data_IF_498769411416
#
_entry.id   IF_498769411416
#
_cell.length_a   1.000
_cell.length_b   1.000
_cell.length_c   1.000
_cell.angle_alpha   90.00
_cell.angle_beta   90.00
_cell.angle_gamma   90.00
#
_symmetry.space_group_name_H-M   'P 1'
#
loop_
_entity.id
_entity.type
_entity.pdbx_description
1 polymer ?
#
# COMPACT_ATOMS: atom_id res chain seq x y z
N UNK A 1 29.42 -21.49 -3.44
CA UNK A 1 29.48 -20.45 -4.93
C UNK A 1 29.49 -19.22 -4.77
N UNK A 2 30.27 -17.91 -4.59
CA UNK A 2 29.64 -16.69 -4.15
C UNK A 2 29.48 -15.83 -5.31
N UNK A 3 28.50 -14.98 -5.69
CA UNK A 3 28.22 -14.61 -6.73
C UNK A 3 28.78 -13.18 -6.48
N UNK A 4 29.85 -12.52 -7.10
CA UNK A 4 30.28 -10.90 -6.56
C UNK A 4 28.76 -9.82 -7.73
N UNK A 5 28.29 -8.86 -7.03
CA UNK A 5 27.37 -7.92 -7.53
C UNK A 5 28.14 -6.36 -7.60
N UNK A 6 28.56 -5.74 -8.35
CA UNK A 6 28.94 -4.06 -7.95
C UNK A 6 30.16 -4.12 -6.41
N UNK A 7 31.46 -5.75 -6.50
CA UNK A 7 32.08 -5.45 -5.43
C UNK A 7 31.62 -5.93 -4.53
N UNK A 8 30.58 -6.19 -4.26
CA UNK A 8 29.76 -7.07 -2.65
C UNK A 8 29.55 -8.65 -3.10
N UNK A 9 30.34 -9.07 -2.06
CA UNK A 9 30.48 -10.49 -1.91
C UNK A 9 29.02 -11.16 -1.66
N UNK A 10 28.09 -11.92 -2.56
CA UNK A 10 26.73 -12.28 -1.90
C UNK A 10 26.58 -13.94 -1.37
N UNK A 11 26.66 -14.09 -0.71
CA UNK A 11 26.96 -15.55 -0.14
C UNK A 11 25.36 -15.93 0.47
N UNK A 12 24.96 -16.97 -0.84
CA UNK A 12 23.56 -17.55 -0.25
C UNK A 12 23.56 -18.80 0.67
N UNK A 13 23.10 -18.90 1.52
CA UNK A 13 23.41 -20.50 2.49
C UNK A 13 21.68 -20.50 2.67
N UNK A 14 21.59 -21.63 2.32
CA UNK A 14 19.73 -22.83 2.43
C UNK A 14 20.08 -23.43 3.97
N UNK A 15 20.07 -23.45 4.85
CA UNK A 15 19.82 -23.83 6.22
C UNK A 15 18.42 -24.07 6.36
N UNK A 16 18.20 -25.55 6.42
CA UNK A 16 16.74 -25.99 6.84
C UNK A 16 15.55 -25.60 6.00
N UNK A 17 15.45 -25.58 5.00
CA UNK A 17 15.05 -24.59 4.03
C UNK A 17 14.91 -23.20 3.90
N UNK A 18 15.34 -22.35 4.98
CA UNK A 18 15.41 -21.03 4.50
C UNK A 18 16.53 -20.40 3.92
N UNK A 19 16.08 -19.38 3.11
CA UNK A 19 17.42 -18.90 2.31
C UNK A 19 17.72 -17.60 3.48
N UNK A 20 19.17 -17.99 3.47
CA UNK A 20 19.65 -16.37 4.57
C UNK A 20 20.65 -16.35 3.19
N UNK A 21 20.86 -14.41 2.49
CA UNK A 21 21.90 -14.13 2.22
C UNK A 21 22.43 -13.14 3.23
N UNK A 22 23.75 -13.02 2.98
CA UNK A 22 24.82 -12.22 3.67
C UNK A 22 25.35 -11.50 2.90
N UNK A 23 24.95 -10.29 3.67
CA UNK A 23 25.53 -8.94 3.11
C UNK A 23 26.77 -8.53 3.83
N UNK A 24 27.84 -8.08 3.07
CA UNK A 24 29.39 -7.57 3.72
C UNK A 24 28.86 -5.78 4.21
N UNK A 25 28.94 -5.66 4.98
CA UNK A 25 28.85 -4.16 5.59
C UNK A 25 30.05 -3.58 6.30
N UNK A 26 30.77 -3.11 6.57
CA UNK A 26 32.00 -2.31 6.93
C UNK A 26 32.70 -3.48 7.54
N UNK A 27 33.10 -4.45 6.56
CA UNK A 27 33.91 -5.67 6.54
C UNK A 27 32.90 -6.76 7.59
N UNK A 28 31.84 -6.75 7.89
CA UNK A 28 31.04 -7.67 8.66
C UNK A 28 30.38 -8.21 7.71
N UNK A 29 29.75 -9.56 7.84
CA UNK A 29 28.82 -10.31 7.40
C UNK A 29 27.58 -10.18 7.58
N UNK A 30 26.64 -9.69 7.23
CA UNK A 30 25.40 -9.83 8.37
C UNK A 30 24.54 -10.77 7.69
N UNK A 31 24.10 -12.38 8.16
CA UNK A 31 23.23 -13.04 8.14
C UNK A 31 21.74 -12.31 8.21
N UNK A 32 21.10 -12.01 7.15
CA UNK A 32 19.52 -12.47 7.10
C UNK A 32 18.89 -13.39 7.10
N UNK A 33 18.23 -13.64 7.78
CA UNK A 33 16.88 -15.31 7.44
C UNK A 33 16.11 -14.34 6.19
N UNK A 34 15.85 -14.30 5.16
CA UNK A 34 14.45 -14.49 4.54
C UNK A 34 14.13 -15.00 4.33
N UNK A 35 12.56 -15.05 5.08
CA UNK A 35 11.52 -16.04 5.01
C UNK A 35 10.63 -15.38 3.64
N UNK A 36 11.39 -16.01 2.67
CA UNK A 36 10.97 -15.78 1.31
C UNK A 36 9.34 -16.92 1.23
N UNK A 37 9.35 -17.31 1.88
CA UNK A 37 8.36 -18.60 1.73
C UNK A 37 6.99 -17.74 1.53
N UNK A 38 5.65 -17.93 0.49
CA UNK A 38 4.96 -17.66 0.39
C UNK A 38 3.86 -18.32 1.19
N UNK A 39 2.93 -17.89 1.55
CA UNK A 39 1.75 -18.07 2.47
C UNK A 39 0.38 -17.44 2.21
N UNK A 40 -0.62 -18.08 2.71
CA UNK A 40 -2.25 -17.01 2.31
C UNK A 40 -3.02 -16.99 3.92
N UNK A 41 -3.08 -16.41 4.45
CA UNK A 41 -3.60 -16.20 5.19
C UNK A 41 -5.54 -16.11 5.15
N UNK A 42 -6.68 -16.32 5.34
CA UNK A 42 -7.43 -16.49 5.77
C UNK A 42 -8.59 -15.55 6.80
N UNK A 43 -8.87 -14.36 6.51
CA UNK A 43 -9.52 -13.39 7.72
C UNK A 43 -11.20 -13.75 7.89
N UNK A 44 -11.91 -12.90 8.71
CA UNK A 44 -13.13 -12.89 9.36
C UNK A 44 -13.80 -12.75 7.73
N UNK A 45 -13.57 -11.36 6.61
CA UNK A 45 -14.33 -11.04 5.77
C UNK A 45 -13.32 -10.89 4.38
N UNK A 46 -13.89 -10.00 3.53
CA UNK A 46 -13.28 -9.37 2.68
C UNK A 46 -12.03 -8.62 3.08
N UNK A 47 -10.68 -9.04 2.33
CA UNK A 47 -10.05 -7.79 2.81
C UNK A 47 -9.60 -6.72 1.73
N UNK A 48 -9.85 -5.71 2.12
CA UNK A 48 -9.96 -4.46 1.43
C UNK A 48 -9.02 -3.77 1.54
N UNK A 49 -7.87 -3.80 2.63
CA UNK A 49 -6.61 -3.01 2.52
C UNK A 49 -5.86 -3.47 3.12
N UNK A 50 -4.62 -3.58 2.56
CA UNK A 50 -3.42 -4.13 2.95
C UNK A 50 -2.24 -3.39 3.40
N UNK A 51 -1.22 -2.93 4.41
CA UNK A 51 -0.35 -2.52 4.38
C UNK A 51 1.22 -3.57 5.31
N UNK A 52 2.33 -3.00 4.90
CA UNK A 52 3.40 -3.63 5.35
C UNK A 52 4.32 -2.66 6.06
N UNK A 53 4.99 -3.04 6.85
CA UNK A 53 5.71 -2.61 7.91
C UNK A 53 7.25 -2.40 7.51
N UNK A 54 8.68 -1.80 7.64
CA UNK A 54 9.81 -2.50 7.71
C UNK A 54 10.15 -3.61 7.79
N UNK A 55 9.78 -3.97 8.77
CA UNK A 55 9.99 -5.72 9.67
C UNK A 55 9.67 -6.80 8.72
N UNK A 56 8.61 -6.12 8.08
CA UNK A 56 7.78 -7.54 7.22
C UNK A 56 6.64 -7.91 7.29
N UNK A 57 6.13 -7.70 8.38
CA UNK A 57 4.61 -8.08 9.09
C UNK A 57 3.52 -6.97 8.20
N UNK A 58 2.14 -8.29 8.32
CA UNK A 58 1.18 -7.43 7.07
C UNK A 58 0.16 -6.90 7.93
N UNK A 59 -0.34 -5.73 7.66
CA UNK A 59 -1.82 -5.39 8.59
C UNK A 59 -2.70 -5.57 7.19
N UNK A 60 -3.78 -5.59 8.01
CA UNK A 60 -5.70 -6.26 6.90
C UNK A 60 -6.22 -5.44 7.66
N UNK A 61 -7.18 -4.50 6.65
CA UNK A 61 -8.65 -4.26 7.09
C UNK A 61 -9.59 -5.17 6.33
N UNK A 62 -10.59 -5.50 6.46
CA UNK A 62 -11.49 -6.56 6.36
C UNK A 62 -13.37 -5.49 6.57
N UNK A 63 -13.68 -5.91 5.39
CA UNK A 63 -15.10 -5.73 5.21
C UNK A 63 -16.14 -6.52 7.12
N UNK A 64 -14.93 -7.19 7.38
CA UNK A 64 -15.76 -7.63 9.04
C UNK A 64 -15.48 -6.97 10.17
N UNK A 65 -15.22 -5.50 10.03
CA UNK A 65 -14.90 -4.21 11.05
C UNK A 65 -13.45 -5.09 11.61
N UNK A 66 -12.59 -5.66 10.99
CA UNK A 66 -11.06 -5.98 12.02
C UNK A 66 -10.28 -5.60 11.16
N UNK A 67 -9.25 -4.84 11.78
CA UNK A 67 -7.70 -4.62 11.51
C UNK A 67 -6.94 -5.91 12.58
N UNK A 68 -6.23 -6.89 11.64
CA UNK A 68 -5.08 -7.50 11.90
C UNK A 68 -3.82 -6.95 11.75
N UNK A 69 -3.10 -7.69 12.10
CA UNK A 69 -1.37 -7.60 12.35
C UNK A 69 -1.16 -9.44 11.83
N UNK A 70 -0.38 -9.17 10.90
CA UNK A 70 0.37 -10.96 10.75
C UNK A 70 1.69 -10.23 10.82
N UNK A 71 2.51 -11.61 11.51
CA UNK A 71 3.76 -12.08 11.35
C UNK A 71 4.33 -12.50 9.85
N UNK A 72 5.81 -12.10 9.61
CA UNK A 72 6.17 -12.34 8.36
C UNK A 72 5.98 -13.59 7.77
N UNK A 73 5.47 -14.60 8.75
CA UNK A 73 5.42 -15.82 8.13
C UNK A 73 3.74 -15.97 8.45
N UNK A 74 2.76 -15.02 8.40
CA UNK A 74 1.13 -14.99 7.84
C UNK A 74 0.29 -14.90 9.22
N UNK A 75 1.27 -15.56 10.22
CA UNK A 75 0.35 -15.63 11.78
C UNK A 75 0.36 -15.00 12.46
N UNK A 76 -1.40 -14.66 12.79
CA UNK A 76 -2.22 -13.49 13.57
C UNK A 76 -1.47 -13.61 14.77
N UNK A 77 -1.18 -11.97 14.89
CA UNK A 77 -0.24 -11.28 15.94
C UNK A 77 -1.37 -10.99 17.16
N UNK A 78 -2.25 -10.08 16.54
CA UNK A 78 -3.42 -9.73 17.66
C UNK A 78 -4.48 -8.73 16.40
N UNK A 79 -5.67 -8.80 16.85
CA UNK A 79 -6.75 -8.35 15.98
C UNK A 79 -7.55 -7.28 16.83
N UNK A 80 -7.52 -5.98 16.20
CA UNK A 80 -8.36 -5.03 16.44
C UNK A 80 -9.84 -5.02 15.99
N UNK A 81 -11.21 -4.90 16.85
CA UNK A 81 -12.59 -4.45 15.96
C UNK A 81 -13.14 -3.14 16.19
N UNK A 82 -13.05 -2.10 14.81
CA UNK A 82 -13.55 -1.37 14.38
C UNK A 82 -15.05 -1.11 14.42
N UNK A 83 -15.24 0.29 14.51
CA UNK A 83 -17.00 0.79 14.86
C UNK A 83 -17.43 0.25 13.41
N UNK A 84 -17.12 -0.15 12.01
CA UNK A 84 -17.50 -0.33 11.25
C UNK A 84 -16.51 -0.89 10.18
N UNK A 85 -16.88 -1.09 8.54
CA UNK A 85 -15.50 -1.76 7.86
C UNK A 85 -14.51 -1.08 7.57
N UNK A 86 -13.47 -2.20 7.63
CA UNK A 86 -12.39 -0.91 7.50
C UNK A 86 -11.67 -1.05 5.98
N UNK A 87 -12.15 -0.09 5.37
CA UNK A 87 -11.46 0.43 3.83
C UNK A 87 -9.88 0.38 3.80
N UNK A 88 -9.47 0.78 4.93
CA UNK A 88 -7.89 1.35 4.34
C UNK A 88 -7.19 1.26 5.58
N UNK A 89 -6.10 0.61 5.43
CA UNK A 89 -4.87 1.01 6.54
C UNK A 89 -3.61 0.90 6.33
N UNK A 90 -2.57 2.10 7.18
CA UNK A 90 -1.26 2.64 6.64
C UNK A 90 -0.39 2.03 8.34
N UNK A 91 0.50 1.74 7.93
CA UNK A 91 1.46 1.71 9.00
C UNK A 91 2.28 2.81 9.39
N UNK A 92 2.71 3.29 10.11
CA UNK A 92 4.10 4.36 10.34
C UNK A 92 5.46 3.44 10.75
N UNK A 93 6.38 4.16 10.51
CA UNK A 93 8.01 3.14 11.23
C UNK A 93 8.09 3.14 12.40
N UNK A 94 7.64 3.18 13.83
CA UNK A 94 6.83 2.42 14.85
C UNK A 94 6.23 1.54 15.33
N UNK A 95 5.41 0.80 14.03
CA UNK A 95 4.44 0.23 13.85
C UNK A 95 2.98 0.64 14.47
N UNK A 96 2.65 2.02 14.65
CA UNK A 96 1.40 2.47 15.08
C UNK A 96 0.90 2.37 13.47
N UNK A 97 -0.44 1.57 13.53
CA UNK A 97 -1.40 1.73 12.49
C UNK A 97 -2.48 2.24 12.68
N UNK A 98 -2.60 2.97 11.29
CA UNK A 98 -3.98 3.61 11.25
C UNK A 98 -5.00 3.31 10.14
N UNK A 99 -6.18 3.59 10.47
CA UNK A 99 -7.33 2.82 10.10
C UNK A 99 -8.29 3.64 9.45
N UNK A 100 -8.61 3.74 8.51
CA UNK A 100 -10.48 4.44 7.92
C UNK A 100 -11.65 3.22 7.70
N UNK A 101 -12.65 4.09 8.31
CA UNK A 101 -14.03 2.90 8.44
C UNK A 101 -15.14 3.90 7.36
N UNK A 102 -15.70 2.60 6.91
CA UNK A 102 -17.50 3.16 6.52
C UNK A 102 -18.35 3.75 7.66
N UNK A 103 -17.58 3.83 8.71
CA UNK A 103 -18.18 4.65 10.08
C UNK A 103 -17.73 5.95 10.12
N UNK A 104 -17.54 6.46 9.46
CA UNK A 104 -16.47 7.65 8.68
C UNK A 104 -15.51 8.14 10.38
N UNK A 105 -14.99 6.74 10.71
CA UNK A 105 -13.83 6.77 11.68
C UNK A 105 -12.56 6.96 10.94
N UNK A 106 -11.47 7.46 11.61
CA UNK A 106 -9.84 7.12 11.44
C UNK A 106 -9.55 6.59 13.21
N UNK A 107 -9.06 5.61 13.09
CA UNK A 107 -8.14 5.02 14.24
C UNK A 107 -6.78 5.31 14.04
N UNK A 108 -6.20 5.57 15.28
CA UNK A 108 -4.90 5.15 15.31
C UNK A 108 -4.72 4.41 16.50
N UNK A 109 -4.11 3.01 16.32
CA UNK A 109 -3.66 1.99 17.06
C UNK A 109 -1.96 2.01 17.36
N UNK A 110 -1.57 1.93 18.61
CA UNK A 110 -0.14 1.61 18.63
C UNK A 110 0.19 -0.54 18.51
N UNK A 111 1.36 -0.34 18.07
CA UNK A 111 1.97 -1.49 17.53
C UNK A 111 1.42 -2.67 18.63
N UNK A 112 1.16 -2.61 19.80
CA UNK A 112 0.48 -3.93 20.09
C UNK A 112 -1.10 -3.94 20.02
N UNK A 113 -1.68 -2.89 18.63
CA UNK A 113 -2.96 -3.39 18.91
C UNK A 113 -4.17 -2.55 19.24
N UNK A 114 -3.64 -1.77 20.55
CA UNK A 114 -4.39 -0.61 21.75
C UNK A 114 -5.09 0.85 20.63
N UNK A 115 -6.43 0.79 20.94
CA UNK A 115 -5.87 2.35 20.19
C UNK A 115 -6.17 3.14 21.33
N UNK A 116 -5.25 4.64 20.33
CA UNK A 116 -4.82 5.50 20.75
C UNK A 116 -5.66 6.61 20.80
N UNK A 117 -6.11 6.98 19.94
CA UNK A 117 -7.13 7.82 19.70
C UNK A 117 -8.17 7.93 18.21
N UNK A 118 -9.19 8.03 18.09
CA UNK A 118 -10.17 8.21 17.13
C UNK A 118 -10.87 9.77 16.88
N UNK A 119 -10.19 10.01 15.44
CA UNK A 119 -10.71 10.87 14.97
C UNK A 119 -12.17 10.64 13.89
N UNK A 120 -13.70 11.67 14.19
CA UNK A 120 -14.62 11.49 13.25
C UNK A 120 -14.66 12.62 12.19
N UNK A 121 -14.69 11.97 10.88
CA UNK A 121 -14.73 12.50 9.34
C UNK A 121 -16.01 12.92 8.95
N UNK A 122 -16.61 13.54 8.31
CA UNK A 122 -17.37 14.40 7.69
C UNK A 122 -18.54 13.36 6.90
N UNK A 123 -17.44 12.30 6.56
CA UNK A 123 -18.36 10.85 5.76
C UNK A 123 -17.24 9.82 5.63
N UNK A 124 -17.68 8.41 5.49
CA UNK A 124 -16.64 7.11 5.06
C UNK A 124 -15.39 7.51 4.45
N UNK A 125 -14.31 6.98 5.22
CA UNK A 125 -13.41 6.90 5.06
C UNK A 125 -12.62 5.96 4.28
N UNK A 126 -12.73 6.52 2.69
CA UNK A 126 -12.09 5.32 1.69
C UNK A 126 -10.77 5.02 2.09
N UNK A 127 -9.69 6.45 2.57
CA UNK A 127 -8.22 5.87 1.92
C UNK A 127 -7.89 6.63 3.47
N UNK A 128 -6.66 6.15 4.00
CA UNK A 128 -5.56 6.98 4.73
C UNK A 128 -4.06 6.87 4.36
N UNK A 129 -2.88 7.32 4.77
CA UNK A 129 -2.25 7.65 4.75
C UNK A 129 -1.54 8.40 5.39
N UNK A 130 0.25 7.92 5.66
CA UNK A 130 0.81 8.72 7.15
C UNK A 130 2.35 8.77 6.56
N UNK A 131 2.21 9.96 7.12
CA UNK A 131 3.94 10.37 6.91
C UNK A 131 4.91 10.25 8.13
N UNK A 132 6.56 10.75 7.93
CA UNK A 132 7.27 10.03 8.83
C UNK A 132 7.30 10.90 10.23
N UNK A 133 6.16 11.85 10.54
CA UNK A 133 5.80 12.75 11.28
C UNK A 133 5.01 12.13 12.31
N UNK A 134 4.36 11.58 11.36
CA UNK A 134 3.18 10.41 12.08
C UNK A 134 2.12 11.27 11.83
N UNK A 135 1.89 12.37 11.04
CA UNK A 135 0.63 12.92 10.30
C UNK A 135 -0.12 12.13 9.52
N UNK A 136 -1.30 12.40 9.57
CA UNK A 136 -2.07 11.53 8.94
C UNK A 136 -3.23 11.73 7.90
N UNK A 137 -3.23 11.60 6.70
CA UNK A 137 -4.00 11.86 5.49
C UNK A 137 -5.37 11.22 5.24
N UNK A 138 -6.76 11.33 5.37
CA UNK A 138 -7.67 10.82 5.48
C UNK A 138 -8.59 11.50 4.24
N UNK A 139 -8.83 10.72 3.05
CA UNK A 139 -9.78 10.65 1.92
C UNK A 139 -10.81 10.33 2.35
N UNK A 140 -12.27 10.92 1.42
CA UNK A 140 -13.19 10.72 2.02
C UNK A 140 -14.54 10.70 1.02
N UNK A 141 -15.59 9.58 1.37
CA UNK A 141 -16.80 10.06 0.29
C UNK A 141 -17.42 11.47 -0.04
N UNK A 142 -17.23 12.35 0.97
CA UNK A 142 -17.36 13.96 0.97
C UNK A 142 -16.55 14.81 0.01
N UNK A 143 -15.59 14.15 -0.61
CA UNK A 143 -14.79 14.90 -1.56
C UNK A 143 -13.54 15.63 -0.53
N UNK A 144 -13.70 15.06 0.87
CA UNK A 144 -13.02 15.38 1.71
C UNK A 144 -11.39 15.12 1.34
N UNK A 145 -10.26 15.95 1.71
CA UNK A 145 -8.91 15.29 2.23
C UNK A 145 -8.68 16.09 3.47
N UNK A 146 -8.29 15.14 4.52
CA UNK A 146 -8.02 15.57 5.56
C UNK A 146 -6.35 15.55 5.83
N UNK A 147 -5.56 16.37 6.69
CA UNK A 147 -4.55 16.38 7.38
C UNK A 147 -4.87 16.74 8.90
N UNK A 148 -4.21 15.38 9.65
CA UNK A 148 -4.48 15.32 11.04
C UNK A 148 -3.05 15.51 11.70
N UNK A 149 -2.84 15.61 12.82
CA UNK A 149 -1.46 15.83 13.45
C UNK A 149 -1.44 14.28 14.24
N UNK A 150 -0.24 14.16 14.54
CA UNK A 150 0.22 12.55 15.08
C UNK A 150 -0.89 12.85 16.69
N UNK A 151 -1.38 13.47 16.90
CA UNK A 151 -2.37 13.53 18.09
C UNK A 151 -3.74 13.35 17.52
N UNK A 152 -3.66 13.23 16.40
CA UNK A 152 -5.35 13.03 15.52
C UNK A 152 -6.27 14.40 15.99
N UNK A 153 -5.13 15.52 15.61
CA UNK A 153 -6.22 16.69 15.74
C UNK A 153 -6.07 17.43 14.23
N UNK A 154 -7.46 17.71 13.33
CA UNK A 154 -7.17 18.72 12.34
C UNK A 154 -6.38 19.51 11.98
N UNK A 155 -5.52 19.36 11.13
CA UNK A 155 -4.61 20.46 10.58
C UNK A 155 -5.45 21.56 9.80
N UNK A 156 -5.47 20.66 8.57
CA UNK A 156 -6.26 21.34 7.18
C UNK A 156 -6.96 20.50 6.98
N UNK A 157 -8.38 20.98 5.73
CA UNK A 157 -9.15 20.31 4.66
C UNK A 157 -8.79 20.80 3.77
N UNK A 158 -9.00 20.17 3.06
CA UNK A 158 -8.73 20.25 1.08
C UNK A 158 -10.55 20.09 0.46
N UNK A 159 -11.08 20.32 0.05
CA UNK A 159 -12.21 19.91 -0.57
C UNK A 159 -11.58 19.35 -1.97
N UNK A 160 -12.26 18.09 -2.88
CA UNK A 160 -11.78 18.07 -4.21
C UNK A 160 -13.20 17.92 -5.24
N UNK A 161 -13.05 17.49 -6.06
CA UNK A 161 -14.43 17.81 -7.06
C UNK A 161 -15.46 16.29 -6.81
N UNK A 162 -14.71 15.60 -6.57
CA UNK A 162 -15.48 14.21 -6.04
C UNK A 162 -15.42 13.54 -5.02
N UNK A 163 -15.53 12.33 -4.80
CA UNK A 163 -15.14 11.38 -3.84
C UNK A 163 -14.01 11.00 -3.87
N UNK A 164 -12.73 11.08 -2.86
CA UNK A 164 -11.65 10.96 -2.42
C UNK A 164 -11.36 9.12 -2.38
N UNK A 165 -11.05 8.27 -3.28
CA UNK A 165 -10.61 7.17 -3.34
C UNK A 165 -9.87 6.91 -2.62
N UNK A 166 -8.24 7.52 -2.82
CA UNK A 166 -7.11 6.99 -2.43
C UNK A 166 -5.84 8.51 -2.08
N UNK A 167 -5.57 8.59 -1.08
CA UNK A 167 -4.58 9.14 -0.71
C UNK A 167 -3.23 8.74 -0.48
N UNK A 168 -2.17 9.56 -0.86
CA UNK A 168 -0.97 9.15 -0.81
C UNK A 168 -0.03 10.33 -0.04
N UNK A 169 1.21 10.16 0.47
CA UNK A 169 2.06 11.26 0.64
C UNK A 169 3.35 10.87 0.54
N UNK A 170 3.95 11.88 0.08
CA UNK A 170 5.39 11.54 0.10
C UNK A 170 6.46 12.05 1.37
N UNK A 171 7.64 11.95 1.00
CA UNK A 171 8.53 12.43 2.27
C UNK A 171 8.78 13.91 2.78
N UNK A 172 8.15 14.53 1.98
CA UNK A 172 7.95 16.53 2.02
C UNK A 172 7.07 16.67 2.54
N UNK A 173 5.94 15.49 2.53
CA UNK A 173 4.51 15.78 3.49
C UNK A 173 3.57 16.58 2.01
N UNK A 174 3.73 16.66 0.62
CA UNK A 174 3.15 16.76 0.23
C UNK A 174 1.75 15.55 -0.53
N UNK A 175 0.48 15.67 -0.48
CA UNK A 175 -0.58 14.77 -0.85
C UNK A 175 -1.52 14.44 -2.04
N UNK A 176 -0.88 13.35 -2.41
CA UNK A 176 -1.57 12.87 -3.86
C UNK A 176 -3.30 12.31 -3.52
N UNK A 177 -4.30 12.57 -4.32
CA UNK A 177 -5.13 12.33 -3.64
C UNK A 177 -6.07 11.99 -5.52
N UNK A 178 -6.54 10.48 -5.43
CA UNK A 178 -7.22 10.41 -6.52
C UNK A 178 -9.23 10.19 -6.31
N UNK A 179 -9.34 10.72 -7.51
CA UNK A 179 -11.02 11.05 -7.04
C UNK A 179 -12.18 10.38 -7.95
N UNK A 180 -12.89 9.85 -8.01
CA UNK A 180 -14.12 9.57 -8.58
C UNK A 180 -14.53 10.39 -9.57
N UNK A 181 -14.10 11.74 -10.22
CA UNK A 181 -14.09 12.38 -11.12
C UNK A 181 -12.94 12.24 -12.18
N UNK A 182 -12.12 11.27 -12.25
CA UNK A 182 -10.74 11.25 -12.79
C UNK A 182 -9.83 11.76 -12.71
N UNK A 183 -9.84 12.68 -11.67
CA UNK A 183 -8.86 13.59 -10.95
C UNK A 183 -7.78 12.67 -10.19
N UNK A 184 -6.54 13.21 -10.30
CA UNK A 184 -5.34 13.01 -9.56
C UNK A 184 -5.07 14.49 -8.97
N UNK A 185 -4.84 14.92 -7.93
CA UNK A 185 -4.63 15.96 -7.37
C UNK A 185 -3.47 15.60 -6.67
N UNK A 186 -2.38 16.87 -6.99
CA UNK A 186 -1.19 17.20 -6.03
C UNK A 186 -1.45 18.48 -4.99
N UNK A 187 -1.52 18.09 -3.63
CA UNK A 187 -1.47 19.21 -2.63
C UNK A 187 -0.06 19.53 -1.95
N UNK A 188 0.32 20.76 -1.94
CA UNK A 188 1.75 20.94 -1.06
C UNK A 188 1.63 20.49 0.87
N UNK A 189 2.37 20.38 1.12
CA UNK A 189 2.09 20.48 2.90
C UNK A 189 1.20 20.85 3.49
N UNK A 190 0.80 22.27 3.19
CA UNK A 190 -0.30 22.96 3.93
C UNK A 190 -1.53 23.21 3.48
N UNK A 191 -1.83 22.26 2.10
CA UNK A 191 -3.58 21.54 1.57
C UNK A 191 -3.20 22.51 0.70
N UNK A 192 -2.31 23.14 -0.39
CA UNK A 192 -3.23 24.17 -1.21
C UNK A 192 -2.64 23.35 -2.25
N UNK A 193 -3.71 23.63 -3.97
CA UNK A 193 -3.24 22.47 -4.65
C UNK A 193 -2.39 22.75 -5.72
N UNK A 194 -1.18 21.88 -5.98
CA UNK A 194 -0.22 22.40 -6.84
C UNK A 194 -0.35 22.25 -8.30
N UNK A 195 -1.08 20.82 -8.42
CA UNK A 195 -1.42 20.47 -10.16
C UNK A 195 -2.62 19.36 -9.91
N UNK A 196 -2.90 19.41 -10.82
CA UNK A 196 -4.30 18.68 -11.64
C UNK A 196 -3.84 17.54 -12.63
N UNK A 197 -3.95 16.16 -12.54
CA UNK A 197 -4.13 15.40 -14.01
C UNK A 197 -5.66 15.10 -14.15
N UNK A 198 -5.71 14.74 -15.40
CA UNK A 198 -7.29 14.03 -15.42
C UNK A 198 -6.79 12.67 -16.29
N UNK A 199 -7.08 11.77 -15.52
CA UNK A 199 -7.24 10.44 -15.98
C UNK A 199 -8.26 10.09 -17.17
N UNK A 200 -8.23 8.55 -17.45
CA UNK A 200 -8.97 8.25 -18.43
C UNK A 200 -10.64 7.92 -17.75
N UNK A 201 -10.80 7.35 -16.35
CA UNK A 201 -11.73 7.11 -15.67
C UNK A 201 -11.36 7.14 -14.01
N UNK A 202 -12.05 7.17 -13.73
CA UNK A 202 -11.94 7.25 -11.88
C UNK A 202 -11.16 6.89 -11.34
N UNK A 203 -10.48 7.05 -10.10
CA UNK A 203 -9.68 6.93 -10.01
C UNK A 203 -9.72 6.04 -8.66
N UNK A 204 -9.00 4.45 -8.66
CA UNK A 204 -9.16 4.02 -7.40
C UNK A 204 -8.08 3.67 -6.64
N UNK A 205 -6.34 3.99 -6.58
CA UNK A 205 -5.68 3.95 -6.46
C UNK A 205 -4.69 4.92 -6.86
N UNK A 206 -3.63 6.00 -6.07
CA UNK A 206 -2.64 6.60 -6.10
C UNK A 206 -1.62 6.02 -4.92
N UNK A 207 -0.23 5.91 -5.81
CA UNK A 207 0.92 5.78 -5.06
C UNK A 207 2.09 6.86 -5.09
N UNK A 208 3.19 7.31 -4.49
CA UNK A 208 4.03 7.70 -4.57
C UNK A 208 5.31 7.14 -4.62
N UNK A 209 6.54 7.77 -5.55
CA UNK A 209 7.90 7.32 -5.67
C UNK A 209 8.76 8.26 -4.27
N UNK A 210 9.80 7.49 -3.85
CA UNK A 210 10.80 8.62 -3.53
C UNK A 210 11.74 10.41 -4.30
N UNK A 211 10.99 9.67 -5.77
CA UNK A 211 11.59 11.09 -6.33
C UNK A 211 10.46 12.01 -6.95
N UNK A 212 8.93 11.48 -6.15
CA UNK A 212 7.89 12.17 -6.48
C UNK A 212 6.75 12.04 -7.66
N UNK A 213 7.35 10.97 -8.42
CA UNK A 213 6.04 9.84 -9.50
C UNK A 213 5.27 9.86 -8.81
N UNK A 214 3.64 9.83 -9.56
CA UNK A 214 2.94 9.33 -9.15
C UNK A 214 2.39 7.85 -9.87
N UNK A 215 1.67 7.23 -9.35
CA UNK A 215 1.46 6.07 -9.70
C UNK A 215 -0.45 6.01 -9.93
N UNK A 216 -1.09 6.05 -10.77
CA UNK A 216 -2.81 6.07 -10.30
C UNK A 216 -3.04 4.67 -11.43
N UNK A 217 -4.20 4.01 -10.39
CA UNK A 217 -5.33 2.86 -10.88
C UNK A 217 -6.34 3.30 -11.38
N UNK A 218 -7.43 3.28 -12.51
CA UNK A 218 -8.66 3.58 -12.95
C UNK A 218 -9.05 2.72 -12.86
N UNK A 219 -10.67 2.94 -13.01
CA UNK A 219 -11.57 2.14 -13.74
C UNK A 219 -11.38 1.82 -15.00
N UNK A 220 -10.84 2.51 -15.73
CA UNK A 220 -10.54 2.41 -17.29
C UNK A 220 -9.35 1.11 -17.62
N UNK A 221 -9.25 0.37 -16.14
CA UNK A 221 -7.99 -0.82 -16.28
C UNK A 221 -7.17 -0.06 -17.21
N UNK A 222 -6.35 1.11 -16.41
CA UNK A 222 -5.10 1.92 -16.91
C UNK A 222 -4.45 2.11 -15.40
N UNK A 223 -2.82 1.64 -15.74
CA UNK A 223 -1.99 2.14 -14.48
C UNK A 223 -1.37 3.66 -15.28
N UNK A 224 -1.29 4.62 -14.70
CA UNK A 224 -0.84 5.83 -14.93
C UNK A 224 0.91 5.75 -14.67
N UNK A 225 1.72 6.49 -15.09
CA UNK A 225 2.79 6.73 -14.02
C UNK A 225 2.90 8.33 -14.65
N UNK A 226 2.64 9.31 -13.75
CA UNK A 226 3.11 10.53 -13.92
C UNK A 226 4.07 11.20 -13.29
N UNK A 227 4.85 12.34 -13.88
CA UNK A 227 6.58 13.02 -13.22
C UNK A 227 5.58 13.51 -11.99
N UNK A 228 6.81 14.40 -11.32
CA UNK A 228 6.81 14.96 -10.16
C UNK A 228 5.75 16.20 -10.49
N UNK A 229 5.97 16.94 -11.56
CA UNK A 229 5.24 18.25 -12.24
C UNK A 229 3.27 18.06 -12.76
N UNK A 230 3.46 16.25 -12.46
CA UNK A 230 1.93 15.80 -12.95
C UNK A 230 2.06 15.63 -15.02
N UNK A 231 3.23 15.19 -15.53
CA UNK A 231 2.63 14.91 -17.04
C UNK A 231 2.81 13.41 -17.17
N UNK A 232 1.96 13.05 -17.58
CA UNK A 232 2.31 11.32 -18.13
C UNK A 232 3.56 11.34 -18.36
N UNK A 233 3.90 9.89 -18.16
CA UNK A 233 5.11 9.49 -18.73
C UNK A 233 4.80 8.17 -19.68
N UNK A 234 4.14 7.43 -18.87
CA UNK A 234 3.63 6.47 -20.09
C UNK A 234 2.05 5.31 -18.94
N UNK A 235 1.72 4.85 -19.58
CA UNK A 235 0.28 3.95 -19.93
C UNK A 235 0.69 2.54 -19.49
N UNK A 236 0.12 1.44 -18.75
CA UNK A 236 -0.03 0.33 -19.35
C UNK A 236 -1.77 0.01 -19.37
N UNK A 237 -2.46 -0.73 -19.93
CA UNK A 237 -3.44 -1.26 -20.04
C UNK A 237 -3.49 -2.86 -19.46
N UNK A 238 -4.43 -2.72 -18.22
CA UNK A 238 -4.77 -4.29 -17.55
C UNK A 238 -5.59 -4.59 -18.05
N UNK A 239 -5.60 -6.02 -17.43
CA UNK A 239 -7.16 -7.01 -17.91
C UNK A 239 -8.24 -6.44 -17.42
N UNK A 240 -8.17 -5.65 -16.42
CA UNK A 240 -9.56 -4.98 -15.69
C UNK A 240 -9.48 -4.11 -15.38
N UNK A 241 -10.00 -3.37 -14.25
CA UNK A 241 -10.15 -2.17 -13.44
C UNK A 241 -8.96 -2.60 -12.76
N UNK A 242 -7.95 -1.51 -12.51
CA UNK A 242 -6.52 -1.31 -11.73
C UNK A 242 -6.83 -0.86 -10.26
N UNK A 243 -7.33 -1.23 -9.65
CA UNK A 243 -8.20 -1.42 -8.19
C UNK A 243 -7.03 -0.70 -7.12
N UNK A 244 -6.13 -1.37 -7.26
CA UNK A 244 -4.58 -0.80 -6.17
C UNK A 244 -3.72 -0.60 -6.72
N UNK A 245 -2.44 -0.15 -6.06
CA UNK A 245 -1.08 0.58 -6.97
C UNK A 245 -0.73 0.74 -5.65
N UNK A 246 0.78 -0.49 -6.01
CA UNK A 246 1.75 0.26 -4.68
C UNK A 246 3.33 0.46 -5.66
N UNK A 247 4.30 0.83 -5.02
CA UNK A 247 5.54 0.86 -5.62
C UNK A 247 6.34 0.53 -4.99
N UNK A 248 8.01 -0.35 -5.23
CA UNK A 248 8.60 -0.37 -4.86
C UNK A 248 9.94 0.78 -4.73
N UNK A 249 11.17 0.69 -3.93
CA UNK A 249 11.73 1.60 -4.10
C UNK A 249 12.69 1.89 -5.14
N UNK A 250 12.79 0.38 -6.26
CA UNK A 250 13.65 0.76 -7.47
C UNK A 250 12.43 1.38 -8.89
N UNK A 251 11.33 1.64 -8.71
CA UNK A 251 9.91 2.04 -9.21
C UNK A 251 9.23 0.93 -10.13
N UNK A 252 9.54 -0.24 -9.34
CA UNK A 252 8.46 -1.08 -10.14
C UNK A 252 7.20 -0.97 -9.34
N UNK A 253 6.52 -1.21 -10.32
CA UNK A 253 4.66 -1.43 -9.87
C UNK A 253 3.93 -2.18 -9.95
N UNK A 254 3.21 -2.70 -9.03
CA UNK A 254 2.78 -3.45 -8.79
C UNK A 254 1.24 -3.02 -8.78
N UNK A 255 0.42 -3.66 -9.01
CA UNK A 255 -1.25 -3.71 -9.45
C UNK A 255 -2.67 -4.76 -9.22
N UNK A 256 -3.24 -4.48 -8.34
CA UNK A 256 -4.32 -5.66 -8.44
C UNK A 256 -5.10 -5.19 -9.07
N UNK A 257 -5.94 -6.34 -9.73
CA UNK A 257 -7.03 -5.61 -10.59
C UNK A 257 -8.62 -6.66 -10.25
N UNK A 258 -9.65 -6.52 -10.50
CA UNK A 258 -11.03 -6.97 -10.86
C UNK A 258 -11.03 -7.77 -11.95
N UNK A 259 -9.76 -8.07 -12.66
CA UNK A 259 -9.33 -9.49 -13.17
C UNK A 259 -8.61 -10.73 -12.89
N UNK A 260 -8.50 -10.49 -11.57
CA UNK A 260 -7.63 -11.50 -10.29
C UNK A 260 -6.51 -11.08 -10.45
N UNK A 261 -5.79 -10.72 -11.05
CA UNK A 261 -4.17 -10.71 -11.59
C UNK A 261 -3.93 -9.26 -10.36
N UNK A 262 -2.47 -9.75 -9.83
CA UNK A 262 -1.21 -9.55 -9.96
C UNK A 262 -0.56 -9.06 -10.40
N UNK A 263 -0.24 -7.49 -11.54
CA UNK A 263 0.52 -7.52 -12.34
C UNK A 263 2.25 -6.73 -11.51
N UNK A 264 3.58 -7.07 -11.81
CA UNK A 264 4.24 -6.38 -11.73
C UNK A 264 5.23 -5.62 -13.23
N UNK A 265 5.47 -4.41 -12.64
CA UNK A 265 5.39 -3.40 -13.78
C UNK A 265 7.09 -3.04 -13.66
N UNK A 266 8.09 -2.89 -14.57
CA UNK A 266 9.27 -2.27 -14.27
C UNK A 266 9.02 -0.69 -14.30
N UNK A 267 10.04 -0.02 -14.09
CA UNK A 267 9.85 1.79 -13.95
C UNK A 267 9.74 1.98 -14.97
N UNK A 268 9.67 1.17 -16.25
CA UNK A 268 9.17 1.89 -17.37
C UNK A 268 8.04 1.35 -17.74
N UNK A 269 7.16 0.84 -17.27
CA UNK A 269 5.72 0.40 -17.55
C UNK A 269 5.46 -1.26 -18.43
N UNK A 270 6.67 -1.66 -18.47
CA UNK A 270 6.56 -3.24 -19.32
C UNK A 270 6.47 -4.03 -18.10
N UNK A 271 5.46 -5.17 -18.36
CA UNK A 271 4.91 -6.20 -17.81
C UNK A 271 5.98 -7.58 -17.26
N UNK A 272 6.76 -7.39 -16.10
CA UNK A 272 7.59 -8.03 -15.88
C UNK A 272 6.93 -9.66 -15.64
N UNK A 273 5.89 -10.01 -14.71
CA UNK A 273 4.90 -11.20 -14.32
C UNK A 273 3.75 -10.42 -13.80
N UNK A 274 2.79 -11.52 -14.25
CA UNK A 274 1.27 -11.49 -13.67
C UNK A 274 0.87 -13.05 -12.82
N UNK A 275 0.51 -12.52 -11.64
CA UNK A 275 0.10 -13.66 -10.01
C UNK A 275 -1.67 -13.58 -10.92
N UNK A 276 -2.04 -14.97 -10.59
CA UNK A 276 -3.59 -14.98 -10.95
C UNK A 276 -4.26 -15.30 -9.98
N UNK A 277 -4.78 -14.46 -8.42
CA UNK A 277 -6.00 -14.48 -7.63
C UNK A 277 -6.82 -15.66 -7.43
N UNK A 278 -7.98 -16.37 -6.97
CA UNK A 278 -8.44 -16.78 -6.84
C UNK A 278 -9.88 -15.66 -6.47
N UNK A 279 -9.79 -14.72 -6.80
CA UNK A 279 -11.07 -13.83 -7.16
C UNK A 279 -10.32 -11.94 -6.76
N UNK A 280 -11.05 -11.54 -6.93
CA UNK A 280 -10.80 -9.65 -7.15
C UNK A 280 -9.48 -9.46 -6.48
N UNK A 281 -8.89 -8.48 -6.71
CA UNK A 281 -7.69 -8.23 -5.82
C UNK A 281 -8.13 -6.86 -5.20
N UNK A 282 -7.98 -6.81 -4.57
CA UNK A 282 -8.65 -5.05 -3.44
C UNK A 282 -7.79 -3.99 -3.60
N UNK A 283 -6.54 -5.10 -2.32
CA UNK A 283 -5.30 -4.49 -2.12
C UNK A 283 -3.96 -4.78 -2.53
N UNK A 284 -2.94 -4.00 -2.93
CA UNK A 284 -1.62 -4.44 -2.69
C UNK A 284 -1.04 -3.80 -2.02
N UNK A 285 0.48 -4.39 -1.45
CA UNK A 285 0.96 -3.93 -1.06
C UNK A 285 2.83 -4.48 -1.21
N UNK A 286 3.63 -3.75 -1.16
CA UNK A 286 5.51 -4.13 -1.31
C UNK A 286 6.23 -3.95 -0.02
N UNK A 287 7.43 -5.23 0.09
CA UNK A 287 8.05 -4.98 1.17
C UNK A 287 9.71 -4.71 0.45
N UNK A 288 10.00 -3.74 1.25
CA UNK A 288 11.66 -3.84 1.10
C UNK A 288 12.81 -4.75 0.34
N UNK A 289 11.86 -6.35 0.42
CA UNK A 289 12.78 -7.17 -0.02
C UNK A 289 11.62 -7.38 -1.57
N UNK A 290 10.71 -6.60 -2.15
CA UNK A 290 10.11 -6.93 -2.56
C UNK A 290 8.81 -8.21 -3.25
N UNK A 291 8.59 -8.57 -1.95
CA UNK A 291 7.41 -9.21 -1.60
C UNK A 291 6.21 -8.70 -1.79
N UNK A 292 5.29 -9.05 -2.55
CA UNK A 292 4.00 -8.67 -2.83
C UNK A 292 3.07 -9.23 -1.61
N UNK A 293 2.12 -8.68 -1.00
CA UNK A 293 1.20 -8.46 -0.43
C UNK A 293 -0.44 -8.52 -1.09
N UNK A 294 -1.07 -9.25 -0.82
CA UNK A 294 -2.51 -8.75 -1.89
C UNK A 294 -3.63 -9.30 -1.14
N UNK A 295 -4.50 -8.07 -0.78
CA UNK A 295 -5.71 -8.48 -0.03
C UNK A 295 -6.71 -8.73 -1.30
N UNK A 296 -7.79 -9.68 -0.92
CA UNK A 296 -8.69 -10.29 -1.93
C UNK A 296 -9.90 -9.97 -1.16
N UNK A 297 -11.20 -10.24 -2.22
CA UNK A 297 -12.62 -10.15 -1.64
C UNK A 297 -13.19 -11.85 -0.93
N UNK A 298 -12.27 -12.93 -1.13
CA UNK A 298 -12.16 -13.74 -1.12
C UNK A 298 -12.10 -14.32 0.37
N UNK A 299 -11.69 -12.81 1.60
CA UNK A 299 -11.15 -12.70 2.74
C UNK A 299 -9.67 -13.50 2.41
N UNK A 300 -8.85 -13.63 1.57
CA UNK A 300 -7.61 -13.66 1.69
C UNK A 300 -6.60 -12.69 1.49
N UNK A 301 -5.24 -13.18 2.63
CA UNK A 301 -3.85 -12.37 2.09
C UNK A 301 -3.29 -12.77 1.86
N UNK A 302 -2.56 -13.10 0.05
CA UNK A 302 -1.44 -13.45 0.08
C UNK A 302 -0.05 -13.06 0.08
N UNK A 303 0.99 -13.68 0.26
CA UNK A 303 2.49 -13.10 0.29
C UNK A 303 3.18 -13.80 -0.84
N UNK A 304 3.54 -13.15 -2.22
CA UNK A 304 3.86 -13.39 -3.01
C UNK A 304 5.11 -13.21 -3.10
N UNK A 305 6.07 -13.90 -3.64
CA UNK A 305 7.89 -13.34 -3.91
C UNK A 305 7.74 -12.69 -5.03
N UNK A 306 8.76 -12.35 -4.61
CA UNK A 306 9.24 -11.10 -5.92
C UNK A 306 9.45 -11.79 -7.14
N UNK A 307 9.51 -12.72 -7.62
CA UNK A 307 9.48 -13.87 -9.00
C UNK A 307 8.34 -13.47 -9.09
N UNK A 308 7.15 -13.90 -8.86
CA UNK A 308 5.61 -13.90 -9.10
C UNK A 308 5.26 -14.93 -8.54
N UNK A 309 5.77 -16.04 -7.94
CA UNK A 309 5.44 -17.18 -7.14
C UNK A 309 4.32 -17.14 -6.09
N UNK A 310 3.42 -17.79 -6.08
CA UNK A 310 2.84 -18.10 -4.64
C UNK A 310 2.40 -19.90 -4.68
N UNK A 311 3.27 -20.66 -4.34
CA UNK A 311 3.51 -21.83 -3.97
C UNK A 311 3.36 -22.17 -2.92
N UNK A 312 1.96 -22.03 -1.95
CA UNK A 312 1.84 -22.56 -0.62
C UNK A 312 1.45 -23.74 -0.84
N UNK A 313 3.04 -24.78 -0.57
CA UNK A 313 2.51 -25.38 -0.23
C UNK A 313 2.71 -26.19 1.73
#
# INVERSE_FOLDING_TARGET
>A
LGLAINGKKIIGLVLNGKNILGEAKNGKVIWRFIDSKPWKFTADNSVNSVAVDSSGNVYAGTAGHSVYKLNTSGKQVWQFTADNWVDSVAVDSSGNVYAGTYGNSVYKLDASGKQVWQFTADNWVDSVAVDSSGNVYAGTSSSSVYKLDASGKQVWQFTADRDVRSVAVDSSGNVYAGTSSSSVYKLDASGNKVWQFTADRDVRSVAVDSSGNVYAGTDGNSVYKLDASGNKVWQFTADSIAYSVAVDSSGNVYAGTYGYSVYKLDASGNKVWQFTADIYVDSVAVDSSGNVYAGTSSSSVYKITPDGSNTAT
#
